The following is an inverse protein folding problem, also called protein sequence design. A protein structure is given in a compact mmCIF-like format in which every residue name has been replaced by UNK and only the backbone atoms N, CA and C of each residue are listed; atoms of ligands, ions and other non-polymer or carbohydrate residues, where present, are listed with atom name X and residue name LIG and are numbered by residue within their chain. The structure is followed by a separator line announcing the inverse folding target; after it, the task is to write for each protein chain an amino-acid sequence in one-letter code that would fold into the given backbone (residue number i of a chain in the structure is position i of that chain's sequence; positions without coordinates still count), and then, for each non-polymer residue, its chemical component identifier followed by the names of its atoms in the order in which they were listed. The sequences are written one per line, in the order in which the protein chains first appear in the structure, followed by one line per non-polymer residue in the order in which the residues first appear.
data_IF_676741266271
#
_entry.id   IF_676741266271
#
_cell.length_a   1.000
_cell.length_b   1.000
_cell.length_c   1.000
_cell.angle_alpha   90.00
_cell.angle_beta   90.00
_cell.angle_gamma   90.00
#
_symmetry.space_group_name_H-M   'P 1'
#
loop_
_entity.id
_entity.type
_entity.pdbx_description
1 polymer ?
#
# COMPACT_ATOMS: atom_id res chain seq x y z
N UNK A 1 -1.80 -1.78 19.14
CA UNK A 1 -0.78 -0.90 18.51
C UNK A 1 -1.71 -1.61 16.70
N UNK A 2 -1.63 -0.36 15.75
CA UNK A 2 -2.26 -0.69 14.60
C UNK A 2 -0.89 -1.81 14.16
N UNK A 3 -1.37 -2.87 13.19
CA UNK A 3 -0.50 -3.57 11.90
C UNK A 3 0.26 -2.40 10.79
N UNK A 4 1.38 -1.74 10.73
CA UNK A 4 1.60 -0.86 9.40
C UNK A 4 2.21 -2.01 8.61
N UNK A 5 1.17 -2.19 7.62
CA UNK A 5 2.06 -2.62 5.99
C UNK A 5 2.10 -1.56 4.85
N UNK A 6 3.37 -1.93 5.05
CA UNK A 6 3.22 -1.42 3.12
C UNK A 6 3.12 -1.82 1.84
N UNK A 7 3.00 -0.77 1.05
CA UNK A 7 2.54 -1.63 -0.40
C UNK A 7 3.15 -1.10 -0.93
N UNK A 8 4.50 -1.73 -1.65
CA UNK A 8 5.77 -2.02 -2.12
C UNK A 8 6.07 -2.54 -3.54
N UNK A 9 6.49 -1.94 -4.67
CA UNK A 9 7.06 -2.86 -5.52
C UNK A 9 7.97 -1.16 -6.44
N UNK A 10 9.18 -1.88 -7.20
CA UNK A 10 9.69 -0.47 -7.49
C UNK A 10 9.33 -0.33 -9.18
N UNK A 11 8.67 -1.74 -9.65
CA UNK A 11 8.08 -1.51 -11.04
C UNK A 11 6.71 -0.66 -11.14
N UNK A 12 6.41 0.26 -12.24
CA UNK A 12 4.96 1.05 -12.13
C UNK A 12 4.29 0.15 -12.80
N UNK A 13 3.18 0.35 -12.51
CA UNK A 13 1.70 -0.20 -13.17
C UNK A 13 1.30 -1.79 -12.62
N UNK A 14 1.79 -2.44 -11.33
CA UNK A 14 2.03 -3.25 -10.81
C UNK A 14 0.69 -3.42 -10.13
N UNK A 15 -0.28 -2.18 -9.96
CA UNK A 15 -1.62 -2.15 -9.08
C UNK A 15 -1.08 -2.34 -7.63
N UNK A 16 -0.47 -1.14 -7.36
CA UNK A 16 0.31 -0.73 -6.22
C UNK A 16 -0.69 -0.15 -5.43
N UNK A 17 -1.18 1.28 -5.83
CA UNK A 17 -2.53 2.07 -5.72
C UNK A 17 -4.10 1.32 -5.56
N UNK A 18 -3.93 0.78 -6.78
CA UNK A 18 -5.33 -0.07 -6.66
C UNK A 18 -5.44 -1.30 -5.87
N UNK A 19 -4.24 -1.85 -5.31
CA UNK A 19 -4.13 -2.75 -3.94
C UNK A 19 -4.41 -1.72 -2.81
N UNK A 20 -3.65 -0.72 -2.53
CA UNK A 20 -3.88 0.28 -1.08
C UNK A 20 -5.46 0.21 -0.80
N UNK A 21 -5.83 1.50 -2.36
CA UNK A 21 -7.31 1.73 -1.77
C UNK A 21 -7.82 0.93 -2.07
N UNK A 22 -8.41 -0.64 -2.38
CA UNK A 22 -9.13 -1.39 -2.45
C UNK A 22 -9.31 -2.65 -1.10
N UNK A 23 -7.37 -2.60 -0.39
CA UNK A 23 -7.63 -4.04 0.50
C UNK A 23 -7.93 -2.59 1.44
N UNK A 24 -7.83 -1.63 1.56
CA UNK A 24 -7.85 -0.79 2.77
C UNK A 24 -9.53 -0.64 3.04
N UNK A 25 -10.49 -0.29 2.06
CA UNK A 25 -11.40 -0.01 1.77
C UNK A 25 -12.10 -1.55 2.52
N UNK A 26 -11.73 -2.90 1.56
CA UNK A 26 -12.14 -4.35 2.18
C UNK A 26 -11.91 -4.64 3.38
N UNK A 27 -10.96 -3.95 4.56
CA UNK A 27 -10.45 -4.38 5.54
C UNK A 27 -11.51 -3.35 6.67
N UNK A 28 -11.77 -2.32 5.99
CA UNK A 28 -12.65 -0.98 7.00
C UNK A 28 -13.80 -1.77 6.77
N UNK A 29 -14.22 -1.95 5.83
CA UNK A 29 -15.99 -2.98 5.54
C UNK A 29 -15.65 -4.09 6.26
N UNK A 30 -15.02 -4.56 6.64
CA UNK A 30 -14.85 -6.06 7.62
C UNK A 30 -14.65 -5.68 9.30
N UNK A 31 -15.13 -4.20 9.45
CA UNK A 31 -15.48 -3.63 10.50
C UNK A 31 -14.12 -3.16 11.75
N UNK A 32 -12.69 -3.58 10.39
CA UNK A 32 -11.51 -2.84 11.52
C UNK A 32 -11.62 -1.05 10.85
N UNK A 33 -10.47 -0.50 12.01
CA UNK A 33 -10.34 0.40 12.11
C UNK A 33 -9.05 0.64 11.14
N UNK A 34 -9.37 1.39 9.82
CA UNK A 34 -7.66 1.58 8.81
C UNK A 34 -7.55 3.12 8.80
N UNK A 35 -6.53 3.28 8.77
CA UNK A 35 -5.46 4.53 7.98
C UNK A 35 -5.11 4.02 7.06
N UNK A 36 -5.25 4.62 5.98
CA UNK A 36 -4.29 4.95 4.65
C UNK A 36 -3.45 6.22 4.59
N UNK A 37 -2.35 6.07 4.09
CA UNK A 37 -1.13 7.33 3.59
C UNK A 37 -0.99 6.78 2.61
N UNK A 38 -1.45 7.97 1.97
CA UNK A 38 -0.89 7.84 0.31
C UNK A 38 0.47 9.02 0.48
N UNK A 39 1.68 7.89 -0.04
CA UNK A 39 2.78 8.42 0.11
C UNK A 39 3.67 8.47 -1.56
N UNK A 40 3.30 8.36 -2.07
CA UNK A 40 3.07 8.79 -3.66
C UNK A 40 2.93 10.45 -4.24
N UNK A 41 3.82 11.09 -4.47
CA UNK A 41 3.79 12.65 -4.76
C UNK A 41 2.62 12.81 -5.60
N UNK A 42 2.01 11.45 -6.83
CA UNK A 42 1.48 11.51 -7.68
C UNK A 42 -0.42 12.03 -7.66
N UNK A 43 -0.54 11.39 -5.65
CA UNK A 43 -1.75 11.75 -5.06
C UNK A 43 -3.05 10.50 -5.52
N UNK A 44 -2.49 9.34 -6.02
CA UNK A 44 -3.46 8.51 -6.70
C UNK A 44 -4.53 7.87 -6.00
N UNK A 45 -3.58 7.92 -4.64
CA UNK A 45 -4.29 6.81 -3.06
C UNK A 45 -5.61 8.13 -3.51
N UNK A 46 -5.22 9.24 -3.11
CA UNK A 46 -6.16 10.30 -2.56
C UNK A 46 -6.98 10.57 -3.59
N UNK A 47 -6.92 10.42 -4.63
CA UNK A 47 -7.96 10.95 -5.75
C UNK A 47 -8.70 9.43 -6.12
N UNK A 48 -8.09 8.37 -5.64
CA UNK A 48 -9.41 7.09 -5.69
C UNK A 48 -10.01 6.67 -4.21
N UNK A 49 -9.74 7.76 -3.46
CA UNK A 49 -10.76 7.69 -2.71
C UNK A 49 -11.72 9.35 -2.77
N UNK A 50 -11.77 9.68 -3.83
CA UNK A 50 -12.84 11.07 -4.27
C UNK A 50 -12.17 12.20 -3.31
N UNK A 51 -10.94 12.37 -2.95
CA UNK A 51 -10.50 13.36 -2.30
C UNK A 51 -8.94 14.29 -2.57
N UNK A 52 -9.16 15.18 -2.10
CA UNK A 52 -8.24 16.09 -2.41
C UNK A 52 -7.32 16.69 -0.82
N UNK A 53 -6.04 17.18 -0.96
CA UNK A 53 -5.55 18.02 -0.04
C UNK A 53 -5.31 19.40 -0.31
N UNK A 54 -5.98 20.12 0.85
CA UNK A 54 -5.69 21.41 1.45
C UNK A 54 -4.34 21.85 1.64
N UNK A 55 -4.01 23.44 1.57
CA UNK A 55 -3.15 23.98 2.19
C UNK A 55 -2.67 23.44 3.69
N UNK A 56 -1.49 23.05 4.18
CA UNK A 56 -1.19 22.08 5.49
C UNK A 56 -2.44 21.17 5.94
N UNK A 57 -2.59 20.33 4.90
CA UNK A 57 -3.11 19.17 5.47
C UNK A 57 -3.02 17.48 4.79
N UNK A 58 -1.25 17.69 3.85
CA UNK A 58 -1.26 16.65 3.33
C UNK A 58 0.06 15.73 4.56
N UNK A 59 0.20 14.60 3.35
CA UNK A 59 1.57 13.47 4.32
C UNK A 59 2.48 14.28 4.55
N UNK A 60 2.52 15.78 3.12
CA UNK A 60 4.11 16.25 3.25
C UNK A 60 4.23 17.25 4.17
N UNK A 61 2.87 18.10 4.48
CA UNK A 61 3.08 19.16 5.50
C UNK A 61 2.90 18.68 6.76
N UNK A 62 2.79 17.05 7.16
CA UNK A 62 2.98 16.44 8.27
C UNK A 62 4.26 15.98 8.38
N UNK A 63 5.26 15.74 7.31
CA UNK A 63 6.81 15.25 7.06
C UNK A 63 7.68 16.41 7.33
N UNK A 64 6.89 17.58 6.96
CA UNK A 64 7.68 18.42 7.25
C UNK A 64 7.69 19.41 8.32
N UNK A 65 6.87 19.01 9.23
CA UNK A 65 5.97 19.64 10.70
C UNK A 65 5.70 21.00 9.93
N UNK A 66 5.29 21.19 9.16
CA UNK A 66 4.27 22.14 8.94
C UNK A 66 2.91 22.31 9.08
N UNK A 67 2.06 21.27 9.74
CA UNK A 67 0.84 20.87 10.23
C UNK A 67 1.05 19.42 11.39
N UNK A 68 0.39 19.44 12.18
CA UNK A 68 0.07 18.11 13.05
C UNK A 68 -0.25 17.12 12.19
N UNK A 69 -0.05 15.51 12.26
CA UNK A 69 -0.87 14.88 11.45
C UNK A 69 -2.22 14.47 12.06
N UNK A 70 -2.41 14.84 12.84
CA UNK A 70 -4.30 15.04 13.03
C UNK A 70 -4.70 15.51 12.42
N UNK A 71 -4.41 16.81 12.32
CA UNK A 71 -4.75 18.08 11.01
C UNK A 71 -4.63 17.34 9.28
N UNK A 72 -4.21 16.36 9.30
CA UNK A 72 -3.70 15.81 7.84
C UNK A 72 -5.09 14.41 7.80
N UNK A 73 -5.06 13.93 8.71
CA UNK A 73 -6.37 13.14 9.03
C UNK A 73 -7.52 13.13 8.23
N UNK A 74 -8.08 12.83 6.94
CA UNK A 74 -9.23 13.14 6.46
C UNK A 74 -10.56 11.64 7.04
N UNK A 75 -11.59 11.84 6.83
CA UNK A 75 -12.65 11.10 6.62
C UNK A 75 -13.00 10.62 5.21
N UNK A 76 -13.10 9.23 5.23
CA UNK A 76 -13.25 8.85 3.52
C UNK A 76 -15.32 8.42 3.82
N UNK A 77 -15.38 8.20 2.58
CA UNK A 77 -16.84 7.91 2.52
C UNK A 77 -16.99 6.46 2.92
N UNK A 78 -16.21 5.52 3.27
CA UNK A 78 -16.02 4.41 4.05
C UNK A 78 -16.27 4.27 5.49
N UNK A 79 -17.15 3.61 6.29
CA UNK A 79 -16.86 4.15 7.57
C UNK A 79 -15.55 3.34 8.33
N UNK A 80 -15.02 3.97 9.02
CA UNK A 80 -13.77 3.27 9.72
C UNK A 80 -12.77 3.29 9.28
N UNK A 81 -12.47 4.15 7.57
CA UNK A 81 -11.55 4.09 7.10
C UNK A 81 -11.31 5.50 6.97
N UNK A 82 -9.99 6.22 7.47
CA UNK A 82 -9.32 7.47 7.65
C UNK A 82 -8.13 7.23 6.28
N UNK A 83 -7.87 8.61 6.20
CA UNK A 83 -6.78 9.02 4.97
C UNK A 83 -5.97 10.15 5.16
N UNK A 84 -4.79 9.94 5.05
CA UNK A 84 -3.54 10.89 4.87
C UNK A 84 -3.21 11.13 3.40
N UNK A 85 -3.50 12.21 3.04
CA UNK A 85 -3.67 12.45 1.48
C UNK A 85 -2.10 12.90 1.37
N UNK A 86 -2.01 12.70 -0.31
CA UNK A 86 -0.84 13.32 -0.88
C UNK A 86 -0.77 14.41 -1.84
N UNK A 87 0.03 15.20 -2.28
CA UNK A 87 0.14 15.72 -3.61
C UNK A 87 1.13 16.13 -4.15
N UNK A 88 1.43 16.74 -5.36
CA UNK A 88 3.05 17.13 -5.84
C UNK A 88 3.82 17.30 -4.88
N UNK A 89 3.64 18.18 -4.08
CA UNK A 89 4.70 19.05 -3.16
C UNK A 89 5.26 17.81 -2.64
N UNK A 90 4.96 17.05 -1.64
CA UNK A 90 5.70 15.37 -1.62
C UNK A 90 6.97 15.19 -2.09
N UNK A 91 6.94 15.47 -3.79
CA UNK A 91 8.34 15.27 -4.39
C UNK A 91 9.12 15.94 -3.87
N UNK A 92 8.84 17.30 -3.46
CA UNK A 92 10.16 18.07 -2.58
C UNK A 92 10.78 17.32 -1.52
N UNK A 93 9.81 17.07 -0.58
CA UNK A 93 10.29 16.30 0.63
C UNK A 93 11.72 15.29 0.56
N UNK A 94 12.12 14.97 -0.90
CA UNK A 94 12.93 14.45 -1.06
C UNK A 94 14.27 14.89 -1.15
N UNK A 95 14.05 16.48 -1.78
CA UNK A 95 15.31 17.17 -1.26
C UNK A 95 15.22 17.93 -0.35
N UNK A 96 14.28 18.28 0.10
CA UNK A 96 14.15 19.08 1.71
C UNK A 96 15.04 17.87 2.54
N UNK A 97 14.61 17.23 2.92
CA UNK A 97 15.10 15.83 3.77
C UNK A 97 16.42 15.39 3.81
N UNK A 98 17.31 15.66 2.62
CA UNK A 98 18.92 15.24 2.63
C UNK A 98 19.44 15.30 2.91
N UNK A 99 19.56 16.67 3.65
CA UNK A 99 20.72 17.44 4.71
C UNK A 99 20.21 16.68 6.40
N UNK A 100 18.82 16.54 6.65
CA UNK A 100 18.09 16.06 7.92
C UNK A 100 18.96 14.69 8.63
N UNK A 101 19.58 14.78 9.73
CA UNK A 101 19.29 13.15 10.70
C UNK A 101 18.42 12.43 10.93
N UNK A 102 18.40 11.05 10.50
CA UNK A 102 17.37 10.25 10.76
C UNK A 102 16.20 10.62 9.99
N UNK A 103 16.36 11.15 8.76
CA UNK A 103 15.45 11.72 7.91
C UNK A 103 14.73 10.07 6.99
N UNK A 104 14.99 9.40 7.53
CA UNK A 104 14.65 7.72 6.86
C UNK A 104 13.44 6.87 8.07
N UNK A 105 13.26 8.29 9.03
CA UNK A 105 12.45 7.37 10.05
C UNK A 105 11.16 8.64 10.61
N UNK A 106 11.28 9.88 9.54
CA UNK A 106 9.71 10.87 10.09
C UNK A 106 8.84 10.34 9.90
N UNK A 107 8.51 9.03 8.83
CA UNK A 107 7.33 8.66 8.95
C UNK A 107 6.96 7.82 10.40
N UNK A 108 7.94 7.25 10.47
CA UNK A 108 7.74 5.93 11.79
C UNK A 108 7.46 6.93 12.78
N UNK A 109 8.05 8.01 12.96
CA UNK A 109 7.91 8.92 14.11
C UNK A 109 6.74 9.34 14.40
N UNK A 110 6.12 9.86 13.18
CA UNK A 110 4.48 11.01 12.99
C UNK A 110 3.68 9.43 13.00
N UNK A 111 3.78 8.13 12.54
CA UNK A 111 2.69 7.02 12.63
C UNK A 111 2.85 6.59 14.24
N UNK A 112 3.90 6.68 14.45
CA UNK A 112 3.60 6.79 16.38
C UNK A 112 2.93 6.96 17.06
N UNK A 113 2.89 7.91 16.80
CA UNK A 113 1.34 9.38 17.66
C UNK A 113 0.01 8.70 17.33
N UNK A 114 -0.48 8.21 16.66
CA UNK A 114 -1.84 7.50 15.78
C UNK A 114 -2.29 6.01 15.95
N UNK A 115 -0.72 5.63 16.21
CA UNK A 115 -0.80 3.56 15.83
C UNK A 115 -1.71 3.05 16.73
N UNK A 116 -1.95 3.45 18.08
CA UNK A 116 -2.84 3.24 19.01
C UNK A 116 -4.30 3.48 18.45
N UNK A 117 -4.96 4.35 17.67
CA UNK A 117 -6.56 4.39 17.23
C UNK A 117 -6.74 3.74 16.08
N UNK A 118 -5.81 2.85 15.54
CA UNK A 118 -6.49 1.73 14.06
C UNK A 118 -5.58 0.54 14.52
N UNK A 119 -6.49 0.27 13.65
CA UNK A 119 -6.21 -1.76 14.08
C UNK A 119 -4.86 -1.95 12.66
N UNK A 120 -4.85 -1.56 11.62
CA UNK A 120 -4.22 -1.50 10.24
C UNK A 120 -4.12 0.00 9.78
N UNK A 121 -2.24 0.49 9.79
CA UNK A 121 -1.74 1.39 8.74
C UNK A 121 -1.82 0.76 7.31
N UNK A 122 -2.19 0.99 6.02
CA UNK A 122 -1.27 0.97 4.99
C UNK A 122 -1.18 2.21 4.06
N UNK A 123 -0.01 1.92 3.84
CA UNK A 123 1.50 2.89 3.60
C UNK A 123 0.93 2.66 1.43
N UNK A 124 0.71 3.55 0.69
CA UNK A 124 1.02 3.48 -0.55
C UNK A 124 2.40 3.70 -0.54
N UNK A 125 2.86 3.13 -1.33
CA UNK A 125 4.44 3.99 -1.72
C UNK A 125 4.70 4.02 -3.49
N UNK A 126 5.62 5.18 -3.57
CA UNK A 126 6.06 5.16 -5.35
C UNK A 126 6.32 4.22 -5.58
N UNK A 127 7.12 4.26 -7.04
CA UNK A 127 7.34 3.13 -7.86
C UNK A 127 8.70 3.15 -7.87
N UNK A 128 9.46 4.04 -7.12
CA UNK A 128 10.54 4.42 -6.77
C UNK A 128 11.23 3.67 -5.65
N UNK A 129 12.60 3.89 -5.65
CA UNK A 129 13.54 3.13 -4.26
C UNK A 129 13.81 4.58 -3.73
N UNK A 130 12.98 5.24 -3.57
CA UNK A 130 13.17 6.82 -3.08
C UNK A 130 13.07 7.03 -1.54
N UNK A 131 13.67 8.24 -1.00
CA UNK A 131 13.80 8.55 0.69
C UNK A 131 12.47 7.79 0.79
N UNK A 132 11.48 8.38 0.26
CA UNK A 132 9.89 8.47 0.54
C UNK A 132 9.24 6.83 0.89
N UNK A 133 10.04 5.83 -0.18
CA UNK A 133 10.21 4.44 0.14
C UNK A 133 11.00 4.21 1.42
N UNK A 134 12.17 4.52 1.52
CA UNK A 134 12.77 3.81 2.48
C UNK A 134 12.01 4.39 4.32
N UNK A 135 11.35 5.24 3.96
CA UNK A 135 10.00 6.02 5.26
C UNK A 135 9.11 5.08 5.47
N UNK A 136 8.72 4.43 4.56
CA UNK A 136 7.49 3.58 4.22
C UNK A 136 8.08 2.45 4.93
N UNK A 137 8.98 2.05 4.10
CA UNK A 137 9.36 0.46 4.85
C UNK A 137 10.05 0.45 6.23
N UNK A 138 11.09 1.72 7.10
CA UNK A 138 11.14 1.93 8.65
C UNK A 138 10.22 2.06 9.18
N UNK A 139 8.46 2.59 8.74
CA UNK A 139 7.77 2.43 9.62
C UNK A 139 6.79 1.40 9.60
N UNK A 140 7.29 0.21 8.79
CA UNK A 140 6.06 -0.76 8.45
C UNK A 140 6.49 -2.00 9.09
N UNK A 141 5.78 -2.61 9.67
CA UNK A 141 5.67 -3.82 10.12
C UNK A 141 5.96 -4.86 9.39
N UNK A 142 5.04 -4.81 7.90
CA UNK A 142 5.67 -5.68 6.69
C UNK A 142 5.06 -5.19 5.98
N UNK A 143 5.84 -5.70 4.29
CA UNK A 143 5.28 -5.29 3.17
C UNK A 143 4.54 -5.90 2.61
N UNK A 144 3.52 -5.52 1.67
CA UNK A 144 2.98 -6.03 0.78
C UNK A 144 3.20 -5.82 -0.80
N UNK A 145 3.51 -7.24 -1.57
CA UNK A 145 4.57 -7.02 -2.99
C UNK A 145 3.25 -7.00 -3.87
N UNK A 146 2.64 -6.36 -4.82
CA UNK A 146 1.84 -6.37 -5.89
C UNK A 146 2.82 -6.55 -7.38
N UNK A 147 1.85 -7.89 -7.60
CA UNK A 147 3.13 -8.19 -9.15
C UNK A 147 2.22 -8.69 -9.68
N UNK A 148 2.22 -7.40 -11.27
CA UNK A 148 1.69 -8.29 -12.06
C UNK A 148 2.37 -9.72 -13.06
N UNK A 149 1.15 -10.25 -12.98
CA UNK A 149 1.26 -11.64 -14.10
C UNK A 149 1.92 -11.60 -15.43
N UNK A 150 3.47 -10.91 -15.58
CA UNK A 150 4.21 -10.93 -16.73
C UNK A 150 5.46 -11.68 -16.74
N UNK A 151 6.16 -11.47 -18.06
CA UNK A 151 6.80 -12.69 -18.00
C UNK A 151 8.41 -12.04 -16.94
N UNK A 152 8.52 -10.81 -16.90
CA UNK A 152 9.62 -10.24 -15.54
C UNK A 152 9.00 -9.62 -14.68
N UNK A 153 8.49 -10.58 -13.89
CA UNK A 153 7.50 -10.88 -12.90
C UNK A 153 8.71 -11.47 -11.44
N UNK A 154 9.20 -12.31 -11.77
CA UNK A 154 10.15 -13.17 -10.97
C UNK A 154 11.64 -12.00 -10.77
N UNK A 155 11.78 -11.38 -11.96
CA UNK A 155 13.32 -10.90 -11.53
C UNK A 155 12.68 -9.20 -10.70
N UNK A 156 11.41 -8.60 -10.99
CA UNK A 156 10.97 -7.37 -10.23
C UNK A 156 10.67 -8.03 -8.70
N UNK A 157 10.37 -9.10 -8.02
CA UNK A 157 10.20 -9.56 -6.93
C UNK A 157 11.71 -9.50 -6.56
N UNK A 158 12.86 -10.43 -6.80
CA UNK A 158 13.93 -10.62 -6.26
C UNK A 158 14.65 -9.39 -5.77
N UNK A 159 14.55 -8.11 -6.82
CA UNK A 159 15.07 -7.34 -6.91
C UNK A 159 14.19 -6.27 -5.65
N UNK A 160 13.14 -6.73 -5.23
CA UNK A 160 12.39 -6.05 -3.99
C UNK A 160 13.10 -6.50 -3.11
N UNK A 161 13.38 -7.82 -3.00
CA UNK A 161 13.23 -8.74 -1.82
C UNK A 161 14.65 -7.97 -1.24
N UNK A 162 15.57 -8.17 -2.39
CA UNK A 162 16.93 -7.50 -2.24
C UNK A 162 16.81 -6.03 -0.84
N UNK A 163 16.19 -5.44 -1.81
CA UNK A 163 15.72 -3.66 -1.38
C UNK A 163 15.43 -3.99 0.67
N UNK A 164 14.38 -4.85 0.85
CA UNK A 164 13.71 -5.20 2.19
C UNK A 164 14.71 -5.54 2.74
N UNK A 165 15.72 -6.73 2.30
CA UNK A 165 16.55 -6.89 3.50
C UNK A 165 17.75 -6.44 3.61
N UNK A 166 18.32 -5.49 2.42
CA UNK A 166 18.84 -3.93 2.77
C UNK A 166 18.28 -3.30 4.06
N UNK A 167 16.96 -2.74 3.64
CA UNK A 167 15.88 -1.63 4.61
C UNK A 167 16.26 -2.73 6.81
N UNK A 168 16.01 -4.06 5.92
CA UNK A 168 15.91 -4.76 7.23
C UNK A 168 17.40 -4.89 8.21
N UNK A 169 17.95 -4.47 7.46
CA UNK A 169 19.55 -4.99 8.07
C UNK A 169 19.92 -3.43 8.63
N UNK A 170 19.57 -2.43 8.11
CA UNK A 170 19.91 -1.13 8.24
C UNK A 170 18.91 -0.38 9.34
N UNK A 171 18.12 -0.19 8.79
CA UNK A 171 17.11 0.64 9.40
C UNK A 171 15.82 -0.22 10.29
N UNK A 172 15.42 -1.19 9.70
CA UNK A 172 13.84 -1.64 10.52
C UNK A 172 14.08 -3.22 10.97
N UNK A 173 14.98 -4.12 11.32
CA UNK A 173 15.38 -5.52 11.97
C UNK A 173 13.69 -6.33 11.68
N UNK A 174 12.92 -5.94 12.32
CA UNK A 174 11.85 -6.07 12.49
C UNK A 174 10.68 -6.23 10.91
N UNK A 175 11.20 -5.84 10.00
CA UNK A 175 10.32 -5.72 8.90
C UNK A 175 10.56 -7.50 8.43
N UNK A 176 9.35 -7.65 8.08
CA UNK A 176 8.87 -9.07 7.15
C UNK A 176 8.24 -8.74 6.07
N UNK A 177 8.07 -9.92 5.21
CA UNK A 177 7.13 -10.06 4.11
C UNK A 177 5.52 -9.94 4.58
N UNK A 178 4.63 -9.17 4.43
CA UNK A 178 3.25 -10.03 4.20
C UNK A 178 2.73 -10.92 3.39
N UNK A 179 3.30 -10.35 2.13
CA UNK A 179 2.86 -11.10 1.28
C UNK A 179 3.09 -10.86 -0.24
N UNK A 180 2.85 -11.71 -0.87
CA UNK A 180 3.53 -11.36 -2.39
C UNK A 180 1.64 -11.51 -3.43
N UNK A 181 0.84 -10.06 -4.11
CA UNK A 181 0.34 -10.55 -4.55
C UNK A 181 0.34 -10.68 -5.96
N UNK A 182 -0.65 -11.61 -6.54
CA UNK A 182 -0.61 -11.65 -7.76
C UNK A 182 -1.70 -10.85 -8.37
N UNK A 183 -1.64 -9.63 -9.48
CA UNK A 183 -2.23 -8.87 -9.92
C UNK A 183 -2.19 -9.02 -11.42
N UNK A 184 -3.46 -8.53 -12.20
CA UNK A 184 -3.52 -8.33 -13.34
C UNK A 184 -4.41 -10.49 -14.00
N UNK A 185 -4.51 -11.09 -13.04
CA UNK A 185 -4.15 -11.90 -13.86
C UNK A 185 -5.43 -12.37 -14.92
N UNK A 186 -5.02 -12.38 -16.26
CA UNK A 186 -5.77 -13.39 -17.25
C UNK A 186 -5.32 -14.78 -17.19
N UNK A 187 -6.53 -15.47 -16.55
CA UNK A 187 -6.46 -16.97 -16.82
C UNK A 187 -6.75 -17.85 -18.12
N UNK A 188 -6.97 -16.88 -18.91
CA UNK A 188 -6.95 -17.17 -20.66
C UNK A 188 -5.95 -17.83 -21.19
N UNK A 189 -4.94 -16.84 -20.59
CA UNK A 189 -3.35 -17.12 -20.89
C UNK A 189 -2.35 -18.18 -20.55
N UNK A 190 -2.12 -19.14 -21.43
CA UNK A 190 -0.78 -19.93 -20.30
C UNK A 190 -0.23 -19.29 -19.94
N UNK A 191 0.89 -17.91 -20.47
CA UNK A 191 1.65 -17.31 -20.03
C UNK A 191 1.58 -16.66 -17.97
N UNK A 192 0.02 -16.21 -17.91
CA UNK A 192 -0.67 -15.92 -16.40
C UNK A 192 -0.04 -17.54 -15.71
N UNK A 193 -0.56 -17.87 -16.31
CA UNK A 193 -0.53 -19.54 -14.98
C UNK A 193 0.47 -20.05 -15.06
N UNK A 194 1.67 -20.01 -15.83
CA UNK A 194 3.15 -20.46 -15.86
C UNK A 194 3.45 -19.18 -14.86
N UNK A 195 3.38 -18.00 -14.84
CA UNK A 195 4.15 -17.10 -13.98
C UNK A 195 3.20 -17.30 -12.29
N UNK A 196 2.51 -17.44 -12.68
CA UNK A 196 1.61 -17.97 -11.38
C UNK A 196 2.58 -19.01 -10.19
N UNK A 197 2.53 -19.98 -11.31
CA UNK A 197 3.38 -21.61 -10.48
C UNK A 197 4.80 -20.85 -10.18
N UNK A 198 5.40 -20.36 -11.36
CA UNK A 198 6.85 -19.88 -10.80
C UNK A 198 6.78 -18.95 -9.80
N UNK A 199 6.14 -18.07 -9.52
CA UNK A 199 5.94 -17.64 -8.23
C UNK A 199 5.66 -17.85 -7.13
N UNK A 200 4.71 -18.92 -6.91
CA UNK A 200 4.54 -19.78 -5.76
C UNK A 200 5.54 -20.99 -5.75
N UNK A 201 6.33 -21.53 -7.03
CA UNK A 201 7.34 -22.45 -6.76
C UNK A 201 8.45 -21.38 -5.84
N UNK A 202 8.85 -20.53 -5.97
CA UNK A 202 9.56 -19.93 -5.37
C UNK A 202 9.45 -19.29 -4.18
N UNK A 203 8.23 -18.75 -4.24
CA UNK A 203 7.95 -17.96 -2.88
C UNK A 203 6.81 -18.60 -2.00
N UNK A 204 6.71 -19.67 -2.05
CA UNK A 204 5.70 -20.57 -1.51
C UNK A 204 4.89 -19.78 -0.58
N UNK A 205 4.71 -19.82 0.99
CA UNK A 205 4.14 -19.19 1.69
C UNK A 205 3.85 -17.99 1.52
N UNK A 206 5.23 -17.54 1.50
CA UNK A 206 4.96 -15.50 1.11
C UNK A 206 3.61 -15.41 -0.10
N UNK A 207 3.61 -16.32 -1.17
CA UNK A 207 2.64 -15.67 -2.23
C UNK A 207 1.16 -15.81 -1.49
N UNK A 208 -0.09 -14.55 -1.31
CA UNK A 208 -1.17 -14.91 -1.53
C UNK A 208 -2.30 -16.34 -2.29
N UNK A 209 -2.90 -16.98 -1.04
CA UNK A 209 -3.41 -17.60 -2.22
C UNK A 209 -4.79 -17.11 -3.29
N UNK A 210 -5.06 -15.81 -3.02
CA UNK A 210 -5.60 -15.08 -3.75
C UNK A 210 -5.38 -14.03 -4.74
N UNK A 211 -5.80 -13.70 -5.89
CA UNK A 211 -5.56 -13.32 -7.01
C UNK A 211 -6.44 -12.34 -7.37
N UNK A 212 -5.78 -11.15 -7.86
CA UNK A 212 -6.41 -10.32 -8.15
C UNK A 212 -6.58 -10.21 -10.45
N UNK A 213 -7.62 -10.42 -10.41
CA UNK A 213 -8.27 -10.63 -11.65
C UNK A 213 -7.51 -9.21 -13.08
N UNK A 214 -7.17 -9.65 -13.91
CA UNK A 214 -7.68 -8.32 -14.89
C UNK A 214 -8.61 -7.98 -14.97
N UNK A 215 -9.40 -6.48 -14.73
CA UNK A 215 -11.10 -5.90 -14.45
C UNK A 215 -10.87 -4.60 -14.64
N UNK A 216 -11.75 -4.43 -16.18
CA UNK A 216 -11.87 -3.28 -16.42
C UNK A 216 -12.26 -2.15 -15.81
N UNK A 217 -13.52 -2.62 -14.03
CA UNK A 217 -14.09 -1.64 -13.48
C UNK A 217 -12.76 -1.30 -12.29
N UNK A 218 -11.60 -2.06 -12.11
CA UNK A 218 -10.90 -1.55 -11.19
C UNK A 218 -9.82 -0.47 -11.58
N UNK A 219 -9.79 -0.48 -13.36
CA UNK A 219 -9.22 0.61 -14.06
C UNK A 219 -10.03 2.36 -14.17
N UNK A 220 -11.75 1.73 -13.88
CA UNK A 220 -12.71 2.79 -13.91
C UNK A 220 -12.38 3.37 -13.00
N UNK A 221 -13.17 2.85 -11.56
CA UNK A 221 -13.42 3.19 -10.22
C UNK A 221 -12.70 4.37 -10.26
N UNK A 222 -11.27 4.41 -10.33
CA UNK A 222 -10.55 5.45 -9.50
C UNK A 222 -10.99 7.07 -10.54
N UNK A 223 -11.96 7.06 -11.85
CA UNK A 223 -12.10 8.51 -12.62
C UNK A 223 -13.37 8.48 -11.83
N UNK A 224 -13.63 7.90 -10.62
CA UNK A 224 -15.29 8.23 -10.08
C UNK A 224 -15.04 8.45 -8.83
N UNK A 225 -13.64 8.15 -8.02
CA UNK A 225 -12.76 8.92 -7.10
C UNK A 225 -13.71 7.87 -5.39
N UNK A 226 -13.90 6.46 -6.10
CA UNK A 226 -14.58 5.60 -5.39
C UNK A 226 -13.55 4.24 -5.59
N UNK A 227 -13.06 3.52 -4.06
CA UNK A 227 -12.93 1.97 -4.01
C UNK A 227 -14.15 0.96 -5.03
N UNK A 228 -13.41 -0.04 -5.43
CA UNK A 228 -14.44 -0.84 -6.23
C UNK A 228 -15.41 -1.24 -5.34
N UNK A 229 -15.34 -1.69 -4.11
CA UNK A 229 -16.39 -2.23 -3.12
C UNK A 229 -17.68 -0.67 -3.58
N UNK A 230 -17.49 0.36 -3.54
CA UNK A 230 -18.62 1.42 -3.80
C UNK A 230 -18.93 1.45 -5.12
N UNK A 231 -17.93 1.41 -6.21
CA UNK A 231 -18.03 1.32 -7.48
C UNK A 231 -19.22 0.53 -8.26
N UNK A 232 -18.36 -0.54 -7.96
CA UNK A 232 -19.29 -1.77 -8.67
C UNK A 232 -18.70 -3.20 -7.57
N UNK A 233 -19.88 -3.44 -6.42
CA UNK A 233 -19.22 -4.01 -5.23
C UNK A 233 -19.91 -5.82 -5.93
N UNK A 234 -20.23 -5.91 -7.15
CA UNK A 234 -20.35 -7.32 -7.90
C UNK A 234 -19.22 -7.82 -8.70
N UNK A 235 -18.24 -6.85 -9.39
CA UNK A 235 -17.49 -7.36 -10.17
C UNK A 235 -16.54 -8.04 -9.48
N UNK A 236 -15.93 -8.82 -10.56
CA UNK A 236 -14.61 -9.98 -9.78
C UNK A 236 -13.65 -9.62 -8.94
N UNK A 237 -13.13 -7.92 -9.31
CA UNK A 237 -12.39 -7.38 -9.06
C UNK A 237 -12.64 -7.14 -7.22
N UNK A 238 -13.98 -6.49 -7.47
CA UNK A 238 -14.25 -6.37 -5.58
C UNK A 238 -14.21 -7.31 -5.12
N UNK A 239 -14.89 -8.87 -5.60
CA UNK A 239 -14.57 -10.37 -5.02
C UNK A 239 -13.73 -10.33 -4.45
N UNK A 240 -12.31 -10.12 -5.63
CA UNK A 240 -10.77 -10.48 -5.30
C UNK A 240 -10.24 -10.09 -3.74
N UNK A 241 -10.85 -8.48 -3.75
CA UNK A 241 -10.28 -7.76 -2.67
C UNK A 241 -10.91 -7.87 -1.35
N UNK A 242 -12.36 -8.17 -1.47
CA UNK A 242 -12.72 -9.06 0.04
C UNK A 242 -11.80 -10.35 0.33
N UNK A 243 -11.54 -11.64 -0.83
CA UNK A 243 -11.06 -12.02 -0.58
C UNK A 243 -9.70 -11.81 0.34
N UNK A 244 -8.79 -11.47 -0.59
CA UNK A 244 -7.46 -10.53 -0.65
C UNK A 244 -7.69 -10.28 1.49
N UNK A 245 -8.60 -9.07 2.36
CA UNK A 245 -8.77 -8.59 2.94
C UNK A 245 -9.23 -10.18 4.06
N UNK A 246 -10.23 -10.55 3.74
CA UNK A 246 -10.16 -12.29 4.50
C UNK A 246 -8.96 -13.02 5.12
N UNK A 247 -7.95 -12.79 3.54
CA UNK A 247 -6.73 -13.54 4.18
C UNK A 247 -5.69 -12.30 4.85
N UNK A 248 -5.76 -11.41 4.61
CA UNK A 248 -4.89 -10.78 5.14
C UNK A 248 -5.47 -11.05 6.81
N UNK A 249 -6.56 -10.35 6.81
CA UNK A 249 -7.21 -10.53 8.18
C UNK A 249 -6.75 -11.85 9.25
N UNK A 250 -6.62 -13.06 8.79
CA UNK A 250 -6.15 -14.44 8.73
C UNK A 250 -5.03 -14.48 9.34
N UNK A 251 -3.91 -13.74 8.47
CA UNK A 251 -2.71 -14.32 8.43
C UNK A 251 -2.18 -13.47 9.82
N UNK A 252 -3.28 -11.99 10.40
CA UNK A 252 -2.57 -11.11 11.38
C UNK A 252 -3.66 -11.76 12.27
N UNK A 253 -4.65 -12.62 12.60
CA UNK A 253 -5.45 -12.88 14.18
C UNK A 253 -4.58 -13.41 15.11
N UNK A 254 -3.12 -13.99 14.85
CA UNK A 254 -2.30 -14.33 16.17
C UNK A 254 -1.26 -13.38 16.70
N UNK A 255 -1.56 -12.30 15.86
CA UNK A 255 -0.47 -10.87 15.87
C UNK A 255 -1.21 -9.37 16.51
N UNK A 256 -2.49 -9.40 17.10
CA UNK A 256 -3.65 -8.46 17.18
C UNK A 256 -3.91 -8.67 18.83
#
# INVERSE_FOLDING_TARGET
MAKIIAIANQKGGVGKTTTAVNLSAAIAQAGKKVLMVDLDPQGNTTSGFGRTVNERSSVYDALMGRADLNNCIQNTDIKKLKLIGADIRLAGAEVELVSVEEREFFLKKLLGVVRDEFDFIFIDCPPSLSLLTLNALAAADTVLVPIQCEYYALEGVTSLMNTVNRVKHTFNPRLEIEGILLTMLDGRTNLGLQVVDQVKKHFRKAVFATTIPRNVRLGEAPSHGEPICLYDPRSSGAMAYESLAREVLARNRKKI
#
